data_IF_505703247038
#
_entry.id   IF_505703247038
#
_cell.length_a   1.000
_cell.length_b   1.000
_cell.length_c   1.000
_cell.angle_alpha   90.00
_cell.angle_beta   90.00
_cell.angle_gamma   90.00
#
_symmetry.space_group_name_H-M   'P 1'
#
loop_
_entity.id
_entity.type
_entity.pdbx_description
1 polymer ?
#
# COMPACT_ATOMS: atom_id res chain seq x y z
N UNK A 1 1.88 -16.94 -1.77
CA UNK A 1 1.56 -16.18 -3.04
C UNK A 1 -0.18 -16.70 -3.01
N UNK A 2 -0.68 -15.54 -2.82
CA UNK A 2 -1.82 -15.57 -3.24
C UNK A 2 -2.52 -14.99 -5.21
N UNK A 3 -3.35 -15.22 -5.17
CA UNK A 3 -4.32 -14.93 -7.04
C UNK A 3 -5.18 -14.17 -6.62
N UNK A 4 -5.65 -13.26 -6.68
CA UNK A 4 -6.92 -12.83 -6.41
C UNK A 4 -7.06 -11.76 -7.80
N UNK A 5 -9.07 -11.98 -7.79
CA UNK A 5 -9.32 -11.40 -9.34
C UNK A 5 -10.33 -10.18 -8.90
N UNK A 6 -10.10 -9.32 -8.96
CA UNK A 6 -11.49 -8.19 -8.62
C UNK A 6 -12.30 -7.60 -10.30
N UNK A 7 -13.56 -7.36 -10.14
CA UNK A 7 -14.31 -7.56 -11.11
C UNK A 7 -15.23 -6.48 -10.65
N UNK A 8 -15.12 -5.38 -11.61
CA UNK A 8 -17.10 -4.33 -11.21
C UNK A 8 -16.38 -2.91 -12.13
N UNK A 9 -16.88 -1.79 -12.14
CA UNK A 9 -16.63 -0.51 -12.23
C UNK A 9 -15.27 0.20 -11.86
N UNK A 10 -14.35 0.54 -12.95
CA UNK A 10 -13.54 1.07 -12.97
C UNK A 10 -13.69 2.27 -11.31
N UNK A 11 -13.91 2.97 -11.89
CA UNK A 11 -14.04 3.80 -10.58
C UNK A 11 -14.04 3.17 -9.22
N UNK A 12 -14.28 2.01 -8.90
CA UNK A 12 -14.97 1.49 -7.72
C UNK A 12 -13.23 0.33 -7.42
N UNK A 13 -13.08 0.17 -8.55
CA UNK A 13 -12.05 -1.53 -8.58
C UNK A 13 -10.72 -0.08 -8.36
N UNK A 14 -10.27 1.00 -8.91
CA UNK A 14 -8.75 1.61 -8.96
C UNK A 14 -8.67 2.23 -7.30
N UNK A 15 -9.70 2.44 -6.56
CA UNK A 15 -9.28 2.68 -5.46
C UNK A 15 -9.37 1.68 -4.69
N UNK A 16 -9.90 0.35 -4.56
CA UNK A 16 -9.53 -0.94 -3.83
C UNK A 16 -8.20 -1.29 -4.25
N UNK A 17 -7.74 -1.42 -5.40
CA UNK A 17 -6.35 -1.40 -5.78
C UNK A 17 -5.09 -0.99 -5.38
N UNK A 18 -5.62 0.52 -5.06
CA UNK A 18 -4.54 1.68 -4.62
C UNK A 18 -4.24 1.27 -2.88
N UNK A 19 -5.40 0.79 -2.79
CA UNK A 19 -5.18 0.75 -1.08
C UNK A 19 -4.94 -0.49 -0.20
N UNK A 20 -5.06 -1.72 -1.48
CA UNK A 20 -4.79 -3.00 -2.07
C UNK A 20 -3.10 -2.34 -1.54
N UNK A 21 -2.52 -1.59 -2.49
CA UNK A 21 -0.93 -1.41 -3.14
C UNK A 21 -0.18 -0.72 -1.30
N UNK A 22 -1.11 -0.23 -0.60
CA UNK A 22 -0.38 0.79 0.33
C UNK A 22 -0.54 -0.29 1.70
N UNK A 23 -1.05 -1.39 1.78
CA UNK A 23 -1.38 -2.07 3.11
C UNK A 23 0.34 -3.28 2.89
N UNK A 24 1.49 -2.54 4.15
CA UNK A 24 2.58 -3.37 4.33
C UNK A 24 2.47 -4.60 4.34
N UNK A 25 1.43 -5.26 4.69
CA UNK A 25 1.26 -6.85 4.39
C UNK A 25 1.54 -7.19 2.90
N UNK A 26 1.25 -6.41 1.73
CA UNK A 26 0.48 -6.64 0.59
C UNK A 26 1.53 -6.42 -0.18
N UNK A 27 2.80 -7.33 -1.09
CA UNK A 27 3.26 -6.79 -2.14
C UNK A 27 2.54 -7.53 -3.28
N UNK A 28 2.24 -6.04 -4.29
CA UNK A 28 1.38 -6.38 -5.37
C UNK A 28 2.57 -7.05 -6.33
N UNK A 29 2.39 -8.14 -7.27
CA UNK A 29 3.33 -8.16 -7.57
C UNK A 29 3.57 -7.96 -9.40
N UNK A 30 1.88 -7.78 -10.15
CA UNK A 30 1.63 -7.52 -11.31
C UNK A 30 -0.01 -7.25 -10.92
N UNK A 31 -0.35 -6.17 -11.91
CA UNK A 31 -1.53 -6.25 -13.03
C UNK A 31 -1.02 -6.09 -13.87
N UNK A 32 -2.57 -7.13 -14.75
CA UNK A 32 -2.60 -7.27 -15.77
C UNK A 32 -4.19 -6.88 -16.57
N UNK A 33 -4.05 -5.73 -16.75
CA UNK A 33 -5.01 -5.32 -17.65
C UNK A 33 -5.15 -5.62 -19.05
N UNK A 34 -6.62 -6.50 -18.80
CA UNK A 34 -7.40 -6.50 -20.30
C UNK A 34 -8.77 -7.36 -20.09
N UNK A 35 -10.05 -6.99 -20.37
CA UNK A 35 -10.42 -7.17 -21.54
C UNK A 35 -11.23 -5.51 -22.21
N UNK A 36 -11.17 -5.10 -23.19
CA UNK A 36 -11.61 -4.07 -23.11
C UNK A 36 -13.21 -4.91 -24.22
N UNK A 37 -13.83 -5.23 -23.30
CA UNK A 37 -14.83 -5.32 -24.45
C UNK A 37 -15.65 -4.41 -24.70
N UNK A 38 -16.22 -4.36 -25.66
CA UNK A 38 -16.52 -2.88 -26.30
C UNK A 38 -18.02 -2.63 -26.07
N UNK A 39 -17.73 -2.10 -24.71
CA UNK A 39 -19.49 -1.33 -24.19
C UNK A 39 -19.30 -0.33 -23.19
N UNK A 40 -20.29 0.80 -23.24
CA UNK A 40 -19.89 2.16 -23.06
C UNK A 40 -20.20 1.63 -21.41
N UNK A 41 -20.37 0.62 -20.31
CA UNK A 41 -19.88 0.13 -18.98
C UNK A 41 -19.82 -1.34 -19.37
N UNK A 42 -18.02 -0.90 -19.40
CA UNK A 42 -17.14 -2.23 -19.08
C UNK A 42 -16.96 -2.42 -17.72
N UNK A 43 -17.25 -3.60 -16.86
CA UNK A 43 -17.07 -4.20 -15.91
C UNK A 43 -15.39 -4.32 -16.27
N UNK A 44 -14.77 -4.39 -15.08
CA UNK A 44 -12.96 -4.06 -15.30
C UNK A 44 -12.71 -5.49 -14.68
N UNK A 45 -12.18 -6.69 -15.07
CA UNK A 45 -11.43 -7.71 -14.58
C UNK A 45 -9.67 -7.31 -14.50
N UNK A 46 -9.55 -7.52 -13.01
CA UNK A 46 -8.00 -7.46 -13.00
C UNK A 46 -7.35 -8.26 -12.21
N UNK A 47 -6.61 -9.43 -12.47
CA UNK A 47 -5.82 -9.90 -12.12
C UNK A 47 -4.31 -9.79 -11.19
N UNK A 48 -4.75 -10.01 -9.65
CA UNK A 48 -3.59 -9.19 -9.12
C UNK A 48 -2.65 -10.51 -8.15
N UNK A 49 -1.44 -10.40 -8.32
CA UNK A 49 -0.61 -11.45 -7.53
C UNK A 49 -0.30 -10.88 -6.42
N UNK A 50 -0.53 -11.58 -5.01
CA UNK A 50 0.22 -10.62 -3.66
C UNK A 50 1.01 -11.78 -3.31
N UNK A 51 2.03 -11.02 -2.75
CA UNK A 51 3.12 -11.79 -1.31
C UNK A 51 2.01 -11.03 -0.16
N UNK A 52 1.38 -11.96 0.57
CA UNK A 52 0.93 -11.86 1.75
C UNK A 52 2.00 -11.93 3.25
N UNK A 53 2.48 -11.28 3.54
CA UNK A 53 3.40 -11.34 4.18
C UNK A 53 2.49 -11.30 5.91
N UNK A 54 2.28 -12.46 6.43
CA UNK A 54 1.71 -12.93 8.14
C UNK A 54 2.31 -12.25 9.02
N UNK A 55 3.91 -11.52 9.30
CA UNK A 55 4.34 -11.24 9.89
C UNK A 55 4.14 -9.83 10.09
N UNK A 56 3.82 -9.19 11.22
CA UNK A 56 3.87 -7.51 10.94
C UNK A 56 5.12 -7.36 11.05
N UNK A 57 5.11 -6.13 10.02
CA UNK A 57 6.85 -5.56 9.46
C UNK A 57 6.57 -4.46 10.41
N UNK A 58 8.04 -4.70 11.44
CA UNK A 58 8.39 -3.07 12.44
C UNK A 58 9.59 -2.50 11.15
N UNK A 59 8.68 -1.30 10.84
CA UNK A 59 10.00 -0.80 10.02
C UNK A 59 10.52 0.76 10.91
N UNK A 60 11.85 0.95 10.90
CA UNK A 60 11.73 2.77 11.41
C UNK A 60 11.99 3.80 10.54
N UNK A 61 11.27 4.96 11.01
CA UNK A 61 11.12 6.18 10.51
C UNK A 61 12.30 6.90 11.00
N UNK A 62 13.62 7.22 10.16
CA UNK A 62 14.04 7.91 10.92
C UNK A 62 14.54 9.84 10.15
N UNK A 63 13.90 10.78 11.26
CA UNK A 63 13.88 11.94 10.71
C UNK A 63 15.39 12.47 11.01
N UNK A 64 16.35 13.39 10.23
CA UNK A 64 17.81 13.82 10.43
C UNK A 64 17.21 15.25 10.13
N UNK A 65 17.54 15.73 11.64
CA UNK A 65 17.12 17.70 11.66
C UNK A 65 18.77 18.04 11.36
N UNK A 66 18.11 19.30 11.27
CA UNK A 66 18.97 20.73 10.28
C UNK A 66 20.04 20.88 11.67
N UNK A 67 20.20 20.24 12.75
CA UNK A 67 21.43 20.17 13.51
C UNK A 67 22.39 18.89 13.83
N UNK A 68 21.77 18.01 13.17
CA UNK A 68 22.42 16.38 12.66
C UNK A 68 21.76 15.82 13.99
N UNK A 69 20.76 15.98 14.64
CA UNK A 69 20.40 15.13 15.43
C UNK A 69 19.34 14.06 14.69
N UNK A 70 19.59 12.33 14.98
CA UNK A 70 18.68 11.91 14.56
C UNK A 70 17.81 11.40 15.71
N UNK A 71 16.20 11.27 15.06
CA UNK A 71 15.16 11.17 15.34
C UNK A 71 14.57 9.37 14.96
N UNK A 72 14.64 8.52 15.99
CA UNK A 72 14.14 7.26 15.66
C UNK A 72 12.70 6.79 15.80
N UNK A 73 11.93 6.68 15.26
CA UNK A 73 10.38 6.40 15.39
C UNK A 73 10.12 4.95 15.28
N UNK A 74 10.43 4.01 15.44
CA UNK A 74 10.00 2.48 15.01
C UNK A 74 8.51 2.12 15.55
N UNK A 75 7.64 1.84 13.90
CA UNK A 75 6.49 1.63 13.82
C UNK A 75 6.26 0.42 13.01
N UNK A 76 4.98 0.09 13.95
CA UNK A 76 4.45 -1.40 12.91
C UNK A 76 3.71 -0.79 12.05
N UNK A 77 3.72 -1.69 10.97
CA UNK A 77 2.67 -2.16 9.74
C UNK A 77 2.85 -0.22 8.99
N UNK A 78 4.13 0.17 8.87
CA UNK A 78 4.35 1.59 8.50
C UNK A 78 3.73 1.33 6.68
N UNK A 79 2.75 2.34 6.99
CA UNK A 79 2.32 3.15 5.24
C UNK A 79 2.89 4.35 4.86
N UNK A 80 3.34 4.69 3.73
CA UNK A 80 3.80 5.48 3.84
C UNK A 80 3.02 5.83 2.14
N UNK A 81 3.06 7.50 1.97
CA UNK A 81 1.66 7.53 1.20
C UNK A 81 2.27 9.46 0.52
N UNK A 82 2.59 9.18 -0.26
CA UNK A 82 2.87 10.49 -1.33
C UNK A 82 1.62 11.37 -1.77
N UNK A 83 1.51 12.52 -0.86
CA UNK A 83 0.30 13.82 -1.19
C UNK A 83 0.18 14.56 -2.49
N UNK A 84 1.04 15.53 -2.70
CA UNK A 84 1.86 16.41 -3.77
C UNK A 84 3.08 16.71 -3.44
N UNK A 85 3.77 16.96 -4.21
CA UNK A 85 4.89 18.14 -4.18
C UNK A 85 6.08 17.50 -3.22
N UNK A 86 6.45 16.37 -3.53
CA UNK A 86 7.07 15.89 -2.07
C UNK A 86 7.23 15.56 -0.91
N UNK A 87 5.75 16.08 -0.89
CA UNK A 87 5.32 15.83 1.05
C UNK A 87 4.59 14.35 1.00
N UNK A 88 5.55 13.52 1.99
CA UNK A 88 4.69 12.04 2.30
C UNK A 88 4.22 12.32 3.77
N UNK A 89 2.95 11.60 3.88
CA UNK A 89 2.56 10.52 5.04
C UNK A 89 3.03 9.82 5.42
N UNK A 90 3.33 9.75 6.62
CA UNK A 90 3.67 7.88 7.09
C UNK A 90 2.98 8.07 8.28
N UNK A 91 1.80 6.81 8.39
CA UNK A 91 1.36 6.52 9.08
C UNK A 91 1.27 5.10 9.81
N UNK A 92 1.82 4.80 11.07
CA UNK A 92 1.82 3.47 11.60
C UNK A 92 1.43 2.93 13.19
N UNK A 93 1.67 2.23 13.58
CA UNK A 93 1.53 2.15 15.37
C UNK A 93 2.61 2.12 15.80
N UNK A 94 2.59 2.95 17.39
CA UNK A 94 3.79 3.40 18.11
C UNK A 94 3.66 1.75 18.84
N UNK A 95 4.47 1.38 19.36
CA UNK A 95 4.80 0.32 20.47
C UNK A 95 5.14 0.83 21.48
N UNK A 96 4.85 0.16 22.81
CA UNK A 96 5.78 0.50 23.48
C UNK A 96 5.71 -1.17 24.47
N UNK A 97 7.32 -2.04 24.67
CA UNK A 97 7.65 -2.73 24.76
C UNK A 97 7.80 -2.81 26.37
N UNK A 98 7.82 -1.83 26.70
CA UNK A 98 8.16 -1.58 28.66
C UNK A 98 6.79 -1.32 29.28
N UNK A 99 6.15 -0.47 28.59
CA UNK A 99 4.64 -0.09 29.10
C UNK A 99 4.94 1.56 30.09
#
# INVERSE_FOLDING_TARGET
MLKVQVEGQMEKVQPFLSDLKQRSQVELLENQPMDKGKSQCADVKVTCYIHHHSRRSVKTLQLETENGQVIRLPLMDLIEAEVQDGVKIFAGRSFDIFG
#
